data_IF_824328608644
#
_entry.id   IF_824328608644
#
_cell.length_a   1.000
_cell.length_b   1.000
_cell.length_c   1.000
_cell.angle_alpha   90.00
_cell.angle_beta   90.00
_cell.angle_gamma   90.00
#
_symmetry.space_group_name_H-M   'P 1'
#
loop_
_entity.id
_entity.type
_entity.pdbx_description
1 polymer ?
#
# COMPACT_ATOMS: atom_id res chain seq x y z
N UNK A 1 11.30 -9.79 0.61
CA UNK A 1 9.93 -8.94 0.98
C UNK A 1 9.46 -10.64 1.69
N UNK A 2 9.03 -9.76 3.17
CA UNK A 2 8.03 -10.77 4.56
C UNK A 2 7.46 -9.30 5.20
N UNK A 3 6.18 -11.04 5.57
CA UNK A 3 4.78 -9.80 5.92
C UNK A 3 5.10 -10.69 6.99
N UNK A 4 5.03 -10.24 8.57
CA UNK A 4 4.66 -10.43 9.44
C UNK A 4 2.84 -11.14 9.93
N UNK A 5 2.16 -12.23 10.57
CA UNK A 5 1.19 -12.05 10.97
C UNK A 5 0.67 -10.43 11.91
N UNK A 6 -0.36 -10.11 11.10
CA UNK A 6 -1.03 -8.47 11.77
C UNK A 6 -0.61 -7.66 11.61
N UNK A 7 0.74 -7.47 10.35
CA UNK A 7 1.10 -6.61 9.60
C UNK A 7 0.56 -5.96 9.13
N UNK A 8 -0.14 -4.36 8.85
CA UNK A 8 -0.36 -3.99 7.46
C UNK A 8 0.97 -3.37 6.27
N UNK A 9 0.90 -4.59 5.49
CA UNK A 9 2.34 -4.21 4.73
C UNK A 9 2.05 -3.15 3.55
N UNK A 10 2.86 -2.23 3.41
CA UNK A 10 2.47 -1.32 2.02
C UNK A 10 3.75 -1.78 0.93
N UNK A 11 3.20 -2.34 -0.11
CA UNK A 11 4.20 -2.35 -1.14
C UNK A 11 3.69 -0.80 -1.96
N UNK A 12 4.73 0.65 -1.44
CA UNK A 12 4.52 1.58 -2.24
C UNK A 12 5.49 1.97 -3.67
N UNK A 13 5.29 2.47 -4.26
CA UNK A 13 6.16 2.69 -5.52
C UNK A 13 5.07 3.48 -6.26
N UNK A 14 6.12 4.21 -7.79
CA UNK A 14 5.77 4.92 -8.82
C UNK A 14 4.33 4.18 -9.38
N UNK A 15 3.73 4.84 -10.51
CA UNK A 15 2.80 4.15 -10.93
C UNK A 15 3.54 3.51 -12.03
N UNK A 16 2.99 2.23 -12.63
CA UNK A 16 3.15 0.83 -12.99
C UNK A 16 4.60 0.41 -13.06
N UNK A 17 5.58 0.85 -12.03
CA UNK A 17 6.93 -0.09 -10.90
C UNK A 17 6.22 -1.74 -10.71
N UNK A 18 5.56 -2.21 -10.91
CA UNK A 18 5.23 -3.96 -10.95
C UNK A 18 4.44 -4.11 -9.38
N UNK A 19 3.95 -3.29 -8.94
CA UNK A 19 3.30 -3.74 -7.62
C UNK A 19 2.67 -4.66 -8.11
N UNK A 20 1.37 -4.22 -8.89
CA UNK A 20 0.42 -5.48 -8.92
C UNK A 20 0.92 -6.95 -9.38
N UNK A 21 1.82 -6.54 -10.04
CA UNK A 21 2.16 -7.92 -10.70
C UNK A 21 2.47 -8.88 -9.49
N UNK A 22 3.52 -7.95 -8.72
CA UNK A 22 3.91 -8.85 -7.50
C UNK A 22 2.72 -9.61 -6.30
N UNK A 23 1.83 -8.53 -6.19
CA UNK A 23 0.92 -8.99 -5.93
C UNK A 23 -0.29 -9.84 -6.45
N UNK A 24 -0.16 -10.16 -8.07
CA UNK A 24 -0.42 -11.39 -8.86
C UNK A 24 0.30 -12.57 -8.37
N UNK A 25 1.47 -12.70 -8.65
CA UNK A 25 2.32 -13.58 -7.80
C UNK A 25 2.22 -14.13 -6.78
N UNK A 26 1.79 -13.38 -5.28
CA UNK A 26 1.61 -13.82 -4.20
C UNK A 26 0.13 -14.57 -4.16
N UNK A 27 -0.73 -13.72 -5.25
CA UNK A 27 -1.71 -14.71 -5.22
C UNK A 27 -2.26 -15.94 -6.40
N UNK A 28 -0.91 -15.84 -6.83
CA UNK A 28 -1.00 -17.66 -7.79
C UNK A 28 -1.77 -17.01 -9.19
N UNK A 29 -1.97 -16.03 -9.37
CA UNK A 29 -3.10 -15.46 -10.63
C UNK A 29 -1.82 -15.56 -11.79
N UNK A 30 -0.34 -15.39 -11.58
CA UNK A 30 0.99 -14.89 -12.24
C UNK A 30 1.87 -16.33 -11.80
N UNK A 31 2.48 -16.52 -12.53
CA UNK A 31 3.50 -17.35 -12.18
C UNK A 31 4.62 -16.90 -11.91
N UNK A 32 5.89 -17.37 -10.77
CA UNK A 32 6.94 -16.82 -10.53
C UNK A 32 7.99 -17.08 -11.28
N UNK A 33 9.29 -16.31 -12.31
CA UNK A 33 9.52 -16.83 -13.35
C UNK A 33 10.90 -17.52 -12.74
N UNK A 34 11.50 -17.36 -11.32
CA UNK A 34 12.40 -17.40 -10.28
C UNK A 34 11.41 -17.20 -9.00
N UNK A 35 12.37 -18.16 -8.04
CA UNK A 35 12.17 -17.64 -6.15
C UNK A 35 10.83 -18.37 -5.94
N UNK A 36 10.60 -18.20 -4.66
CA UNK A 36 9.08 -18.91 -4.31
C UNK A 36 8.34 -18.34 -3.33
N UNK A 37 7.25 -18.71 -3.13
CA UNK A 37 5.78 -18.31 -2.52
C UNK A 37 5.56 -18.85 -1.72
N UNK A 38 5.52 -18.18 -0.11
CA UNK A 38 5.62 -19.11 1.17
C UNK A 38 4.17 -18.15 1.86
N UNK A 39 3.70 -19.03 2.43
CA UNK A 39 1.97 -18.32 3.12
C UNK A 39 2.20 -19.18 3.97
N UNK A 40 2.07 -18.67 5.35
CA UNK A 40 1.87 -19.58 7.07
C UNK A 40 3.51 -21.06 6.90
N UNK A 41 4.33 -20.61 6.31
CA UNK A 41 5.60 -21.52 6.66
C UNK A 41 5.65 -22.31 5.79
N UNK A 42 4.21 -22.40 4.53
CA UNK A 42 4.15 -23.67 3.43
C UNK A 42 4.78 -22.77 2.52
N UNK A 43 5.52 -23.41 1.48
CA UNK A 43 5.50 -23.57 -0.46
C UNK A 43 4.15 -23.83 -0.82
N UNK A 44 3.54 -22.36 -1.70
CA UNK A 44 2.33 -22.23 -2.55
C UNK A 44 2.80 -22.17 -3.96
N UNK A 45 4.22 -21.96 -4.29
CA UNK A 45 4.81 -21.38 -5.52
C UNK A 45 3.79 -22.05 -6.86
N UNK A 46 3.51 -23.23 -6.36
CA UNK A 46 2.92 -24.01 -7.73
C UNK A 46 1.11 -23.46 -7.16
N UNK A 47 1.30 -23.78 -6.43
CA UNK A 47 -0.45 -23.29 -5.65
C UNK A 47 -1.08 -22.38 -6.46
N UNK A 48 -2.66 -22.79 -6.88
CA UNK A 48 -3.39 -21.88 -8.14
C UNK A 48 -3.86 -20.81 -6.98
N UNK A 49 -4.72 -19.83 -7.00
CA UNK A 49 -5.33 -18.74 -6.17
C UNK A 49 -6.23 -19.61 -5.01
N UNK A 50 -6.81 -20.29 -5.92
CA UNK A 50 -7.94 -21.23 -4.82
C UNK A 50 -7.45 -21.99 -3.58
N UNK A 51 -6.38 -22.63 -4.15
CA UNK A 51 -5.60 -23.50 -2.96
C UNK A 51 -4.79 -22.80 -1.63
N UNK A 52 -4.47 -21.15 -2.09
CA UNK A 52 -3.71 -19.93 -1.21
C UNK A 52 -4.85 -19.32 0.03
N UNK A 53 -6.15 -19.68 -0.20
CA UNK A 53 -6.87 -18.83 0.73
C UNK A 53 -6.78 -17.70 1.08
N UNK A 54 -6.28 -16.55 0.36
CA UNK A 54 -5.63 -15.21 0.33
C UNK A 54 -7.51 -14.64 0.16
N UNK A 55 -8.13 -13.56 0.55
CA UNK A 55 -8.97 -12.50 0.55
C UNK A 55 -8.11 -11.40 -0.83
N UNK A 56 -9.05 -11.46 -1.73
CA UNK A 56 -8.27 -10.11 -2.82
C UNK A 56 -9.34 -9.70 -3.19
N UNK A 57 -9.22 -8.39 -3.23
CA UNK A 57 -9.72 -6.99 -4.08
C UNK A 57 -8.93 -5.93 -4.96
N UNK A 58 -9.22 -6.29 -6.35
CA UNK A 58 -8.34 -6.02 -7.53
C UNK A 58 -8.84 -4.56 -7.66
N UNK A 59 -8.19 -3.79 -8.52
CA UNK A 59 -7.89 -2.78 -8.96
C UNK A 59 -9.22 -2.53 -9.55
N UNK A 60 -9.32 -3.60 -10.75
CA UNK A 60 -10.62 -3.56 -11.75
C UNK A 60 -11.99 -3.86 -10.88
N UNK A 61 -12.27 -3.42 -9.99
CA UNK A 61 -13.02 -4.09 -9.07
C UNK A 61 -13.54 -5.49 -9.67
N UNK A 62 -13.67 -6.22 -10.17
CA UNK A 62 -14.21 -7.55 -11.02
C UNK A 62 -15.28 -7.89 -10.18
N UNK A 63 -16.12 -7.22 -10.20
CA UNK A 63 -17.69 -7.69 -9.59
C UNK A 63 -18.24 -8.47 -10.91
N UNK A 64 -19.01 -9.50 -10.48
CA UNK A 64 -19.94 -10.46 -11.68
C UNK A 64 -21.13 -9.29 -11.78
N UNK A 65 -21.15 -9.27 -13.30
CA UNK A 65 -22.21 -8.08 -13.84
C UNK A 65 -23.59 -8.61 -13.56
N UNK A 66 -24.21 -10.22 -13.65
CA UNK A 66 -25.56 -10.78 -13.44
C UNK A 66 -25.51 -10.96 -11.97
N UNK A 67 -24.80 -10.37 -11.00
CA UNK A 67 -24.98 -10.72 -9.78
C UNK A 67 -25.58 -9.45 -9.18
N UNK A 68 -26.36 -9.27 -7.86
CA UNK A 68 -26.61 -8.55 -6.82
C UNK A 68 -25.17 -7.74 -6.43
N UNK A 69 -25.45 -6.83 -5.80
CA UNK A 69 -24.52 -6.42 -4.83
C UNK A 69 -24.08 -7.46 -3.50
N UNK A 70 -25.33 -7.88 -2.90
CA UNK A 70 -25.63 -8.92 -2.24
C UNK A 70 -24.96 -10.08 -2.59
N UNK A 71 -25.35 -10.49 -3.88
CA UNK A 71 -24.67 -12.09 -4.35
C UNK A 71 -23.45 -12.20 -4.57
N UNK A 72 -23.02 -10.54 -4.86
CA UNK A 72 -21.27 -10.48 -5.54
C UNK A 72 -20.58 -10.45 -4.06
N UNK A 73 -20.91 -9.78 -2.92
CA UNK A 73 -20.03 -9.98 -1.78
C UNK A 73 -20.16 -11.58 -0.84
N UNK A 74 -21.43 -12.62 -0.92
CA UNK A 74 -21.75 -13.58 -0.37
C UNK A 74 -21.09 -14.29 -1.40
N UNK A 75 -20.68 -14.47 -3.05
CA UNK A 75 -20.08 -15.09 -3.63
C UNK A 75 -19.04 -16.08 -2.96
N UNK A 76 -17.98 -15.73 -2.55
CA UNK A 76 -16.63 -16.50 -1.54
C UNK A 76 -17.01 -17.26 -0.61
N UNK A 77 -17.85 -16.65 0.18
CA UNK A 77 -18.52 -17.97 1.25
C UNK A 77 -18.94 -18.75 0.57
N UNK A 78 -20.11 -18.47 -0.10
CA UNK A 78 -21.09 -19.74 -1.19
C UNK A 78 -19.70 -21.30 -1.61
N UNK A 79 -18.85 -20.25 -1.90
CA UNK A 79 -18.14 -21.33 -2.65
C UNK A 79 -17.17 -21.99 -1.35
N UNK A 80 -16.76 -21.60 -0.48
CA UNK A 80 -16.44 -21.77 0.57
C UNK A 80 -17.57 -22.75 1.93
N UNK A 81 -18.75 -22.64 1.51
CA UNK A 81 -20.13 -23.74 2.03
C UNK A 81 -20.39 -23.35 3.33
N UNK A 82 -20.13 -21.74 3.65
CA UNK A 82 -20.49 -21.70 5.24
C UNK A 82 -21.80 -21.33 5.04
N UNK A 83 -21.94 -21.57 6.20
CA UNK A 83 -23.70 -21.50 7.33
C UNK A 83 -24.13 -20.40 6.72
N UNK A 84 -25.43 -20.03 6.18
CA UNK A 84 -26.61 -18.97 6.38
C UNK A 84 -26.25 -18.18 7.21
N UNK A 85 -26.55 -18.54 8.82
CA UNK A 85 -26.45 -17.83 10.01
C UNK A 85 -25.37 -16.63 9.68
N UNK A 86 -24.00 -16.62 9.40
CA UNK A 86 -22.40 -16.84 9.31
C UNK A 86 -22.66 -15.70 8.11
N UNK A 87 -22.81 -16.51 7.45
CA UNK A 87 -22.71 -15.72 5.97
C UNK A 87 -23.86 -14.33 6.04
N UNK A 88 -25.11 -13.74 6.95
CA UNK A 88 -26.05 -12.91 7.28
C UNK A 88 -25.30 -11.93 8.13
N UNK A 89 -24.44 -12.44 8.83
CA UNK A 89 -23.38 -11.78 10.00
C UNK A 89 -22.54 -11.42 9.12
N UNK A 90 -21.70 -11.78 8.38
CA UNK A 90 -20.59 -11.25 7.87
C UNK A 90 -21.20 -10.30 6.69
N UNK A 91 -22.38 -10.09 6.02
CA UNK A 91 -22.99 -9.10 4.97
C UNK A 91 -23.25 -7.99 5.89
N UNK A 92 -23.72 -8.26 7.07
CA UNK A 92 -24.25 -7.25 7.82
C UNK A 92 -22.96 -6.27 8.39
N UNK A 93 -22.01 -6.98 9.17
CA UNK A 93 -20.71 -6.21 9.23
C UNK A 93 -20.16 -5.70 7.62
N UNK A 94 -19.79 -6.31 6.70
CA UNK A 94 -18.96 -5.39 5.57
C UNK A 94 -19.81 -4.71 5.36
N UNK A 95 -21.56 -4.58 4.82
CA UNK A 95 -22.30 -3.63 4.40
C UNK A 95 -22.15 -2.34 5.70
N UNK A 96 -22.16 -2.44 7.18
CA UNK A 96 -21.97 -1.47 7.65
C UNK A 96 -20.36 -0.59 8.01
N UNK A 97 -19.31 -1.49 7.74
CA UNK A 97 -18.54 -0.94 7.93
C UNK A 97 -18.47 -0.16 6.52
N UNK A 98 -18.75 -0.36 5.30
CA UNK A 98 -18.89 0.37 3.58
C UNK A 98 -19.93 1.16 3.55
N UNK A 99 -20.95 1.27 4.41
CA UNK A 99 -22.24 1.61 3.88
C UNK A 99 -23.11 1.73 2.63
N UNK A 100 -22.96 0.28 2.92
CA UNK A 100 -23.40 0.02 1.25
C UNK A 100 -24.72 -0.87 1.24
N UNK A 101 -25.83 -0.78 2.33
CA UNK A 101 -26.92 -1.81 3.13
C UNK A 101 -27.56 -0.79 2.26
N UNK A 102 -27.77 -0.10 1.65
CA UNK A 102 -29.29 0.69 0.91
C UNK A 102 -28.66 0.52 -1.18
N UNK A 103 -27.55 -1.14 -1.20
CA UNK A 103 -27.37 -0.48 -2.19
C UNK A 103 -27.16 -1.98 -2.31
N UNK A 104 -27.38 -3.32 -1.70
CA UNK A 104 -27.73 -4.80 -1.60
C UNK A 104 -28.54 -5.60 -2.85
N UNK A 105 -29.39 -5.02 -3.06
CA UNK A 105 -30.11 -5.60 -4.19
C UNK A 105 -29.78 -4.68 -5.91
N UNK A 106 -29.14 -4.17 -5.91
CA UNK A 106 -28.32 -3.35 -7.19
C UNK A 106 -27.13 -3.99 -8.03
N UNK A 107 -27.38 -4.18 -8.99
CA UNK A 107 -26.39 -4.65 -9.79
C UNK A 107 -25.48 -3.82 -10.31
N UNK A 108 -24.24 -4.28 -10.62
CA UNK A 108 -22.98 -3.79 -11.20
C UNK A 108 -22.89 -2.16 -11.76
N UNK A 109 -23.89 -2.43 -12.78
CA UNK A 109 -24.38 -1.32 -14.04
C UNK A 109 -25.25 -0.17 -13.62
N UNK A 110 -26.08 -0.62 -12.01
CA UNK A 110 -26.55 0.53 -11.17
C UNK A 110 -25.77 1.45 -9.91
N UNK A 111 -24.27 0.76 -10.15
CA UNK A 111 -23.55 1.84 -9.14
C UNK A 111 -22.86 2.59 -9.75
N UNK A 112 -22.38 3.72 -9.13
CA UNK A 112 -21.38 4.77 -9.23
C UNK A 112 -19.75 3.85 -8.94
N UNK A 113 -18.74 4.63 -9.40
CA UNK A 113 -17.47 4.17 -9.68
C UNK A 113 -16.90 3.38 -8.19
N UNK A 114 -17.17 4.99 -6.83
CA UNK A 114 -17.46 4.47 -5.85
C UNK A 114 -18.16 3.91 -5.18
N UNK A 115 -19.21 3.12 -5.62
CA UNK A 115 -19.93 2.16 -5.01
C UNK A 115 -19.66 0.68 -5.27
N UNK A 116 -19.16 0.64 -6.31
CA UNK A 116 -17.90 -0.45 -7.09
C UNK A 116 -17.11 -0.97 -6.28
N UNK A 117 -16.47 0.28 -6.31
CA UNK A 117 -15.00 -0.15 -5.49
C UNK A 117 -15.57 -0.74 -3.41
N UNK A 118 -16.40 0.02 -3.16
CA UNK A 118 -16.97 -0.35 -1.95
C UNK A 118 -17.34 -1.68 -1.97
N UNK A 119 -18.39 -2.40 -2.67
CA UNK A 119 -18.82 -3.79 -3.16
C UNK A 119 -17.87 -4.81 -3.76
N UNK A 120 -16.71 -4.23 -3.93
CA UNK A 120 -15.60 -4.72 -4.59
C UNK A 120 -14.50 -5.10 -3.14
N UNK A 121 -14.45 -4.55 -2.24
CA UNK A 121 -13.81 -4.33 -1.03
C UNK A 121 -14.99 -5.40 0.28
N UNK A 122 -16.16 -5.12 -0.02
CA UNK A 122 -17.08 -6.17 1.07
C UNK A 122 -17.09 -7.60 0.41
N UNK A 123 -16.70 -7.62 -0.90
CA UNK A 123 -16.71 -8.91 -1.20
C UNK A 123 -14.93 -9.40 -0.62
N UNK A 124 -14.46 -8.96 -0.36
CA UNK A 124 -12.91 -9.48 -0.37
C UNK A 124 -12.76 -9.41 1.08
N UNK A 125 -13.28 -8.79 1.64
CA UNK A 125 -13.57 -8.90 3.33
C UNK A 125 -14.30 -10.06 3.98
N UNK A 126 -15.48 -10.18 3.23
CA UNK A 126 -16.60 -11.47 3.20
C UNK A 126 -15.40 -12.65 3.65
N UNK A 127 -14.60 -13.03 2.49
CA UNK A 127 -14.08 -13.99 2.54
C UNK A 127 -13.31 -14.70 3.97
N UNK A 128 -13.61 -15.52 4.74
CA UNK A 128 -12.85 -15.94 6.00
C UNK A 128 -11.33 -16.53 5.94
N UNK A 129 -10.51 -15.26 6.33
CA UNK A 129 -8.88 -15.71 6.15
C UNK A 129 -8.27 -14.94 6.97
N UNK A 130 -7.04 -14.90 6.98
CA UNK A 130 -6.12 -13.73 8.08
C UNK A 130 -5.45 -13.18 6.86
N UNK A 131 -5.44 -13.32 5.75
CA UNK A 131 -4.59 -12.75 4.95
C UNK A 131 -5.26 -12.40 4.01
N UNK A 132 -4.98 -10.89 3.95
CA UNK A 132 -5.76 -9.80 2.77
C UNK A 132 -4.63 -9.48 1.74
N UNK A 133 -4.97 -9.55 0.25
CA UNK A 133 -4.53 -8.89 -0.97
C UNK A 133 -5.19 -7.32 -1.22
N UNK A 134 -4.66 -6.19 -1.04
CA UNK A 134 -5.77 -5.31 -1.64
C UNK A 134 -4.55 -4.12 -2.65
N UNK A 135 -4.89 -4.29 -4.13
CA UNK A 135 -4.35 -3.75 -5.09
C UNK A 135 -4.91 -2.50 -5.66
N UNK A 136 -4.00 -0.94 -4.73
CA UNK A 136 -4.45 0.08 -5.22
C UNK A 136 -6.01 0.27 -5.41
N UNK A 137 -6.59 -0.27 -3.64
CA UNK A 137 -7.95 -0.41 -3.22
C UNK A 137 -9.16 0.91 -3.75
N UNK A 138 -8.35 2.15 -3.23
CA UNK A 138 -8.88 3.57 -2.66
C UNK A 138 -8.79 4.51 -3.79
N UNK A 139 -8.14 4.12 -5.35
CA UNK A 139 -8.17 5.05 -6.26
C UNK A 139 -9.39 5.29 -6.60
N UNK A 140 -9.54 5.80 -6.98
CA UNK A 140 -10.60 7.14 -7.98
C UNK A 140 -12.55 7.11 -6.86
N UNK A 141 -11.60 6.93 -5.87
CA UNK A 141 -12.98 7.78 -4.21
C UNK A 141 -12.67 9.00 -4.28
N UNK A 142 -13.43 9.56 -3.58
CA UNK A 142 -13.69 11.29 -3.24
C UNK A 142 -12.84 10.84 -1.76
N UNK A 143 -12.17 12.07 -1.41
CA UNK A 143 -11.53 12.45 -0.15
C UNK A 143 -12.16 11.93 1.28
N UNK A 144 -13.23 11.95 1.20
CA UNK A 144 -14.29 12.18 2.12
C UNK A 144 -14.67 10.31 2.53
N UNK A 145 -14.36 9.60 1.64
CA UNK A 145 -14.78 8.14 1.58
C UNK A 145 -13.48 7.54 1.71
N UNK A 146 -12.07 8.20 1.14
CA UNK A 146 -10.96 7.28 1.34
C UNK A 146 -10.85 7.54 2.79
N UNK A 147 -10.54 8.58 3.29
CA UNK A 147 -10.14 9.24 5.15
C UNK A 147 -11.26 7.67 5.73
N UNK A 148 -12.61 8.04 5.40
CA UNK A 148 -13.12 6.30 6.30
C UNK A 148 -12.53 5.28 6.32
N UNK A 149 -12.53 4.91 4.73
CA UNK A 149 -11.96 3.75 4.53
C UNK A 149 -10.60 3.36 5.10
N UNK A 150 -9.93 4.24 5.18
CA UNK A 150 -8.41 3.58 6.08
C UNK A 150 -8.77 3.56 6.97
N UNK A 151 -9.29 4.18 8.14
CA UNK A 151 -9.65 4.33 9.30
C UNK A 151 -10.90 3.11 9.90
N UNK A 152 -11.60 2.43 9.03
CA UNK A 152 -11.94 1.09 8.88
C UNK A 152 -11.11 0.02 8.61
N UNK A 153 -10.20 0.33 7.67
CA UNK A 153 -9.09 -1.08 7.49
C UNK A 153 -8.22 -1.03 8.74
N UNK A 154 -7.91 -0.11 9.19
CA UNK A 154 -7.17 0.25 10.82
C UNK A 154 -7.80 -0.78 11.45
N UNK A 155 -9.30 -0.10 11.73
CA UNK A 155 -10.13 -1.13 12.62
C UNK A 155 -10.26 -2.10 12.42
N UNK A 156 -10.60 -2.69 11.54
CA UNK A 156 -10.37 -4.13 10.72
C UNK A 156 -9.21 -4.90 11.33
N UNK A 157 -8.21 -4.52 11.30
CA UNK A 157 -6.96 -5.16 11.54
C UNK A 157 -6.90 -5.39 12.98
N UNK A 158 -7.20 -4.12 13.60
CA UNK A 158 -6.84 -4.05 14.76
C UNK A 158 -7.82 -5.13 15.73
N UNK A 159 -9.12 -5.17 15.00
CA UNK A 159 -10.13 -6.07 15.72
C UNK A 159 -10.08 -7.04 15.74
N UNK A 160 -9.38 -7.73 14.45
CA UNK A 160 -9.47 -9.15 13.88
C UNK A 160 -7.76 -9.47 13.59
N UNK A 161 -6.80 -9.01 14.18
CA UNK A 161 -5.51 -9.44 14.21
C UNK A 161 -5.26 -9.90 12.35
N UNK A 162 -5.55 -9.33 11.95
CA UNK A 162 -5.66 -9.93 10.12
C UNK A 162 -4.63 -9.21 9.58
N UNK A 163 -3.84 -9.81 8.74
CA UNK A 163 -2.65 -9.64 7.84
C UNK A 163 -2.87 -8.69 6.34
N UNK A 164 -2.76 -7.60 6.19
CA UNK A 164 -2.88 -6.91 4.71
C UNK A 164 -1.48 -6.70 3.83
N UNK A 165 -1.41 -7.31 2.95
CA UNK A 165 -0.47 -6.73 2.00
C UNK A 165 -1.39 -5.60 0.77
N UNK A 166 -0.82 -5.12 1.18
CA UNK A 166 -1.52 -3.61 0.37
C UNK A 166 -0.83 -3.01 -0.87
N UNK A 167 -1.36 -2.61 -2.06
CA UNK A 167 -0.57 -1.64 -2.54
C UNK A 167 -0.78 -0.55 -3.18
N UNK A 168 0.19 0.69 -2.92
CA UNK A 168 -0.19 2.03 -3.45
C UNK A 168 0.87 2.48 -4.15
N UNK A 169 0.04 3.74 -4.89
CA UNK A 169 1.10 4.49 -5.31
C UNK A 169 1.08 6.27 -4.49
N UNK A 170 0.55 5.91 -3.50
CA UNK A 170 0.00 7.32 -3.10
C UNK A 170 0.63 6.99 -1.55
N UNK A 171 1.53 8.22 -1.43
CA UNK A 171 2.63 8.43 -0.16
C UNK A 171 1.81 8.66 1.15
N UNK A 172 0.72 9.01 0.90
CA UNK A 172 -0.24 9.77 2.15
C UNK A 172 -1.15 7.98 2.71
N UNK A 173 -1.55 7.52 1.92
CA UNK A 173 -1.95 5.90 1.89
C UNK A 173 -1.02 5.17 2.68
N UNK A 174 -0.04 5.19 2.01
CA UNK A 174 1.59 4.60 2.52
C UNK A 174 1.49 5.08 3.85
N UNK A 175 1.93 6.51 4.16
CA UNK A 175 1.87 6.86 6.22
C UNK A 175 1.00 6.62 6.46
N UNK A 176 -0.38 6.55 6.00
CA UNK A 176 -1.31 6.54 7.38
C UNK A 176 -1.54 4.86 7.47
N UNK A 177 -1.47 4.15 6.75
CA UNK A 177 -1.68 2.53 6.95
C UNK A 177 -0.48 1.73 7.16
N UNK A 178 0.52 1.64 6.85
CA UNK A 178 1.68 1.34 7.16
C UNK A 178 1.96 0.88 8.57
N UNK A 179 2.13 -0.85 8.75
CA UNK A 179 3.01 -0.57 9.56
C UNK A 179 4.93 -0.92 9.30
N UNK A 180 4.99 -1.72 8.34
CA UNK A 180 6.11 -2.19 7.74
C UNK A 180 5.73 -1.73 6.21
N UNK A 181 7.33 -1.34 5.30
CA UNK A 181 6.71 -0.86 4.14
C UNK A 181 7.63 -1.96 3.03
N UNK A 182 7.07 -1.73 2.06
CA UNK A 182 8.71 -1.95 0.96
C UNK A 182 8.49 -1.20 -0.32
N UNK A 183 9.45 -0.63 -0.52
CA UNK A 183 9.41 0.51 -1.86
C UNK A 183 10.16 -0.19 -3.00
N UNK A 184 8.87 0.11 -3.56
CA UNK A 184 8.79 -0.84 -5.17
C UNK A 184 9.42 0.04 -6.45
N UNK A 185 11.18 0.16 -6.54
CA UNK A 185 11.50 0.82 -7.55
C UNK A 185 12.67 -0.15 -8.53
N UNK A 186 12.38 0.14 -9.66
CA UNK A 186 13.54 -0.14 -10.66
C UNK A 186 13.55 -1.93 -11.01
N UNK A 187 12.16 -1.80 -10.62
CA UNK A 187 11.59 -4.06 -10.76
C UNK A 187 12.23 -4.51 -9.45
N UNK A 188 12.71 -4.11 -8.47
CA UNK A 188 12.80 -4.66 -7.45
C UNK A 188 12.35 -4.17 -5.86
N UNK A 189 12.48 -4.33 -4.95
CA UNK A 189 11.97 -3.77 -3.27
C UNK A 189 13.64 -2.85 -3.20
N UNK A 190 13.67 -1.93 -3.36
CA UNK A 190 14.69 -0.72 -3.22
C UNK A 190 14.73 -0.75 -1.48
N UNK A 191 13.92 -0.63 -1.15
CA UNK A 191 13.70 -0.76 0.57
C UNK A 191 13.15 -1.26 1.30
N UNK A 192 13.18 -2.08 2.86
CA UNK A 192 11.60 -2.83 2.94
C UNK A 192 12.25 -2.64 4.81
N UNK A 193 11.11 -2.29 5.41
CA UNK A 193 11.44 -2.20 6.87
C UNK A 193 10.00 -1.80 7.45
N UNK A 194 10.14 -1.12 8.80
CA UNK A 194 9.25 -0.24 9.54
C UNK A 194 8.85 1.12 8.86
N UNK A 195 7.60 1.45 8.99
CA UNK A 195 7.80 2.55 8.69
C UNK A 195 8.27 3.94 9.16
N UNK A 196 8.37 4.11 10.34
CA UNK A 196 9.05 5.17 10.77
C UNK A 196 10.46 4.67 10.60
N UNK A 197 11.18 3.38 10.39
CA UNK A 197 12.54 3.55 10.47
C UNK A 197 12.83 4.26 8.85
N UNK A 198 12.36 3.24 7.76
CA UNK A 198 12.14 4.23 6.41
C UNK A 198 12.00 5.14 6.35
N UNK A 199 11.35 6.08 7.02
CA UNK A 199 10.91 7.08 6.60
C UNK A 199 11.52 8.04 7.08
N UNK A 200 12.00 7.92 8.26
CA UNK A 200 13.35 9.06 9.17
C UNK A 200 14.92 8.59 8.51
N UNK A 201 15.10 7.25 8.46
CA UNK A 201 16.19 7.25 7.93
C UNK A 201 16.58 6.35 6.70
N UNK A 202 15.87 7.06 5.96
CA UNK A 202 15.62 6.33 4.65
C UNK A 202 17.60 6.21 3.40
N UNK A 203 17.70 4.92 3.11
CA UNK A 203 18.70 4.55 2.64
C UNK A 203 18.43 4.72 0.69
N UNK A 204 17.68 4.71 0.13
CA UNK A 204 16.99 5.03 -1.13
C UNK A 204 16.20 6.13 -1.79
N UNK A 205 17.08 6.98 -2.27
CA UNK A 205 16.05 8.60 -2.74
C UNK A 205 14.83 7.90 -3.20
N UNK A 206 14.25 7.14 -3.92
CA UNK A 206 12.84 6.30 -4.13
C UNK A 206 12.31 6.36 -2.99
N UNK A 207 12.55 6.29 -1.67
CA UNK A 207 11.97 6.13 -0.43
C UNK A 207 11.40 7.19 -0.06
N UNK A 208 12.57 7.95 -0.12
CA UNK A 208 11.97 9.54 0.07
C UNK A 208 10.69 9.72 -0.88
N UNK A 209 10.84 9.77 -1.83
CA UNK A 209 9.95 10.14 -2.76
C UNK A 209 8.25 9.30 -2.56
N UNK A 210 8.71 8.18 -2.69
CA UNK A 210 7.77 7.53 -2.12
C UNK A 210 6.81 7.67 -0.79
N UNK A 211 7.41 7.66 0.20
CA UNK A 211 6.35 8.24 1.74
C UNK A 211 6.79 9.57 1.64
N UNK A 212 6.53 10.62 1.05
CA UNK A 212 6.86 12.02 1.05
C UNK A 212 5.61 12.12 0.57
N UNK A 213 5.38 12.82 2.05
CA UNK A 213 3.86 14.23 1.73
C UNK A 213 3.89 15.40 2.55
N UNK A 214 3.86 16.51 1.93
CA UNK A 214 3.82 16.66 0.22
C UNK A 214 5.39 15.72 -0.12
N UNK A 215 5.40 15.62 -1.33
CA UNK A 215 6.93 15.00 -1.71
C UNK A 215 7.94 15.53 -1.57
N UNK A 216 9.27 14.58 -0.88
CA UNK A 216 10.88 14.86 -0.90
C UNK A 216 11.33 15.88 -1.77
N UNK A 217 11.41 17.08 -1.79
CA UNK A 217 12.53 17.70 -2.44
C UNK A 217 13.74 16.93 -3.18
N UNK A 218 14.42 16.64 -3.99
CA UNK A 218 15.57 16.30 -4.55
C UNK A 218 16.21 16.88 -5.51
N UNK A 219 17.44 17.02 -5.14
CA UNK A 219 18.08 18.58 -5.67
C UNK A 219 19.61 17.52 -5.77
N UNK A 220 20.13 18.16 -7.16
CA UNK A 220 21.62 17.59 -7.36
C UNK A 220 22.46 18.22 -6.60
N UNK A 221 23.52 17.69 -5.94
CA UNK A 221 24.75 18.33 -5.30
C UNK A 221 26.00 17.62 -5.45
N UNK A 222 26.90 18.16 -5.16
CA UNK A 222 28.70 17.95 -5.25
C UNK A 222 29.37 18.08 -4.01
N UNK A 223 29.92 16.74 -3.55
CA UNK A 223 30.62 17.34 -2.57
C UNK A 223 31.52 16.95 -2.64
N UNK A 224 32.42 18.13 -1.83
CA UNK A 224 34.10 18.30 -1.72
C UNK A 224 34.38 18.73 -0.66
N UNK A 225 35.54 18.13 -0.27
CA UNK A 225 36.37 18.30 0.87
C UNK A 225 37.21 19.61 1.10
N UNK A 226 36.76 19.83 2.61
CA UNK A 226 36.89 21.36 2.59
C UNK A 226 37.95 21.34 3.93
N UNK A 227 39.29 21.37 4.19
CA UNK A 227 39.87 21.04 5.59
C UNK A 227 39.56 19.44 6.11
N UNK A 228 38.57 19.79 7.36
CA UNK A 228 38.27 18.82 7.89
C UNK A 228 36.83 18.29 7.86
N UNK A 229 36.20 19.12 6.93
CA UNK A 229 34.45 19.59 6.72
C UNK A 229 34.31 18.39 5.36
N UNK A 230 33.47 17.95 5.06
CA UNK A 230 32.66 17.57 3.94
C UNK A 230 31.78 19.11 3.84
N UNK A 231 31.61 19.43 2.57
CA UNK A 231 30.71 20.41 1.52
C UNK A 231 29.62 19.83 0.97
N UNK A 232 28.60 19.91 0.50
CA UNK A 232 27.80 19.61 -0.41
C UNK A 232 27.03 21.15 -1.09
N UNK A 233 27.87 21.19 -2.33
CA UNK A 233 26.97 22.72 -3.16
C UNK A 233 25.72 21.96 -4.00
N UNK A 234 24.95 22.77 -3.69
CA UNK A 234 23.78 22.76 -4.39
C UNK A 234 22.79 23.91 -4.86
N UNK A 235 21.93 23.81 -5.85
CA UNK A 235 21.34 24.66 -6.41
C UNK A 235 20.56 25.52 -5.18
N UNK A 236 20.38 25.03 -3.88
CA UNK A 236 19.91 25.69 -2.80
C UNK A 236 20.71 26.51 -1.96
N UNK A 237 22.36 26.18 -1.83
CA UNK A 237 23.28 26.77 -1.35
C UNK A 237 24.16 25.54 -1.07
N UNK A 238 25.41 25.39 0.35
CA UNK A 238 26.06 25.15 0.65
C UNK A 238 25.60 24.15 1.66
N UNK A 239 25.85 23.79 2.16
CA UNK A 239 25.83 22.71 3.19
C UNK A 239 26.32 21.46 4.04
N UNK A 240 27.01 21.45 5.00
CA UNK A 240 27.75 20.78 5.61
C UNK A 240 27.29 19.17 5.82
N UNK A 241 28.11 18.29 5.19
CA UNK A 241 27.57 16.92 5.30
C UNK A 241 28.66 16.14 6.56
N UNK A 242 27.62 15.67 7.49
CA UNK A 242 28.43 15.00 8.58
C UNK A 242 28.10 13.25 7.62
N UNK A 243 28.82 12.25 8.36
CA UNK A 243 28.87 10.94 7.88
C UNK A 243 29.91 10.78 7.09
N UNK A 244 30.20 9.27 6.68
CA UNK A 244 31.49 9.03 5.37
C UNK A 244 30.84 8.99 3.92
N UNK A 245 30.28 10.14 3.16
CA UNK A 245 30.40 10.52 2.13
C UNK A 245 30.89 10.68 1.05
N UNK A 246 31.24 9.89 0.02
CA UNK A 246 32.39 10.21 -0.61
C UNK A 246 32.31 11.45 -2.01
N UNK A 247 33.62 12.29 -2.20
CA UNK A 247 33.51 13.58 -2.81
C UNK A 247 33.17 12.87 -4.47
N UNK A 248 32.12 14.08 -4.46
CA UNK A 248 31.77 13.86 -6.04
C UNK A 248 30.31 13.87 -5.96
N UNK A 249 29.57 13.95 -7.30
CA UNK A 249 27.89 13.88 -7.44
C UNK A 249 26.94 13.27 -6.57
N UNK A 250 26.34 13.89 -6.15
CA UNK A 250 25.05 13.82 -5.23
C UNK A 250 23.63 13.87 -5.37
N UNK A 251 23.17 12.93 -4.84
CA UNK A 251 21.08 13.35 -4.54
C UNK A 251 20.98 13.64 -3.02
N UNK A 252 20.48 15.14 -3.00
CA UNK A 252 20.52 15.60 -1.86
C UNK A 252 18.92 15.45 -1.57
N UNK A 253 18.61 14.54 -0.47
CA UNK A 253 16.69 14.46 -0.49
C UNK A 253 16.68 15.36 0.99
N UNK A 254 15.51 16.79 0.68
CA UNK A 254 15.35 17.37 1.61
C UNK A 254 13.40 17.27 1.73
N UNK A 255 12.94 16.24 3.07
CA UNK A 255 11.51 16.60 3.01
C UNK A 255 10.91 18.00 2.94
N UNK A 256 9.73 18.44 2.91
CA UNK A 256 8.82 19.39 2.82
C UNK A 256 8.81 19.97 4.37
N UNK A 257 8.78 19.05 5.28
CA UNK A 257 8.53 19.67 6.68
C UNK A 257 9.67 20.33 7.35
N UNK A 258 10.84 19.99 6.99
CA UNK A 258 12.16 20.63 7.00
C UNK A 258 12.32 21.89 6.41
N UNK A 259 11.17 22.32 5.37
CA UNK A 259 11.85 23.33 4.59
C UNK A 259 10.86 25.08 5.29
N UNK A 260 11.65 25.95 5.62
CA UNK A 260 11.37 26.96 6.11
C UNK A 260 11.54 27.86 5.12
N UNK A 261 10.75 28.88 4.98
CA UNK A 261 10.13 30.18 4.28
C UNK A 261 10.21 31.25 4.97
N UNK A 262 11.48 31.98 5.16
CA UNK A 262 11.74 33.41 5.41
C UNK A 262 12.32 34.02 5.02
N UNK A 263 12.47 35.34 5.83
CA UNK A 263 13.44 36.57 5.41
C UNK A 263 14.62 36.19 5.34
N UNK A 264 15.67 36.42 4.26
CA UNK A 264 17.32 35.74 4.43
C UNK A 264 17.60 36.24 5.70
N UNK A 265 18.55 35.34 6.21
CA UNK A 265 19.23 35.69 7.49
C UNK A 265 20.86 34.98 6.82
N UNK A 266 21.50 35.76 7.31
CA UNK A 266 22.80 34.99 7.03
C UNK A 266 22.88 33.18 7.48
N UNK A 267 23.22 32.55 6.78
CA UNK A 267 23.62 30.91 7.14
C UNK A 267 21.96 30.50 7.34
N UNK A 268 21.10 31.27 6.71
CA UNK A 268 19.69 30.00 6.65
C UNK A 268 19.76 29.36 5.14
N UNK A 269 19.90 28.10 5.39
CA UNK A 269 20.12 27.59 4.14
C UNK A 269 18.64 26.50 4.41
#
# INVERSE_FOLDING_TARGET
MSVNPGDFYVVSGAPSSGKSVLLRIVLGLEPADAGSVYLGGKDVTSKGPQERHVGYVPQSFALFPNKSVRENILYPMRLDKVGKVEMQETLDRVCDLLAIEDLLDKRPDQLSGGQKQRTAIARGLAKQTDFFVLDDPLVGLDFKLRERLIDDLKATRSALGVTFLYSTSDSLESLLLASRVGVLADGGISEEGDLDEVYDTPQAASSMQALGFPSANLVDGDVRSVGSSKMCSTVLGDVEVSGDVAPGPVLVGIRSEHVQVGTAREGAV
#
